data_IF_056345055908
#
_entry.id   IF_056345055908
#
_cell.length_a   1.000
_cell.length_b   1.000
_cell.length_c   1.000
_cell.angle_alpha   90.00
_cell.angle_beta   90.00
_cell.angle_gamma   90.00
#
_symmetry.space_group_name_H-M   'P 1'
#
loop_
_entity.id
_entity.type
_entity.pdbx_description
1 polymer ?
#
# COMPACT_ATOMS: atom_id res chain seq x y z
N UNK A 1 16.18 -10.09 -12.25
CA UNK A 1 15.38 -9.68 -11.56
C UNK A 1 15.52 -8.12 -10.93
N UNK A 2 14.49 -7.99 -10.42
CA UNK A 2 14.13 -6.62 -9.88
C UNK A 2 14.25 -6.41 -8.29
N UNK A 3 14.55 -5.00 -8.03
CA UNK A 3 14.64 -4.70 -6.74
C UNK A 3 13.35 -3.78 -6.39
N UNK A 4 13.00 -3.97 -4.48
CA UNK A 4 12.18 -3.12 -4.49
C UNK A 4 12.70 -2.43 -3.30
N UNK A 5 12.61 -0.90 -3.14
CA UNK A 5 12.74 -0.09 -2.07
C UNK A 5 12.20 0.60 -1.34
N UNK A 6 12.07 -0.13 0.13
CA UNK A 6 10.41 -0.45 1.05
C UNK A 6 10.59 1.19 1.84
N UNK A 7 9.18 1.26 2.32
CA UNK A 7 9.23 2.34 3.23
C UNK A 7 9.74 1.64 4.39
N UNK A 8 11.26 2.24 5.44
CA UNK A 8 11.74 2.05 6.57
C UNK A 8 10.79 1.99 7.63
N UNK A 9 9.61 2.69 7.53
CA UNK A 9 8.55 3.27 8.88
C UNK A 9 7.65 1.87 8.91
N UNK A 10 7.49 1.04 7.93
CA UNK A 10 6.44 0.14 7.91
C UNK A 10 6.71 -1.22 7.03
N UNK A 11 8.33 -1.74 7.23
CA UNK A 11 8.72 -2.39 6.13
C UNK A 11 7.95 -3.95 6.17
N UNK A 12 7.42 -4.54 7.10
CA UNK A 12 6.50 -5.42 6.87
C UNK A 12 5.28 -4.91 6.08
N UNK A 13 4.65 -3.86 6.51
CA UNK A 13 3.65 -3.99 5.54
C UNK A 13 3.93 -3.43 4.14
N UNK A 14 4.81 -3.21 3.87
CA UNK A 14 5.83 -2.47 2.56
C UNK A 14 6.04 -3.88 1.77
N UNK A 15 6.38 -4.63 2.36
CA UNK A 15 6.82 -6.32 2.08
C UNK A 15 5.87 -6.97 1.53
N UNK A 16 4.70 -6.67 2.21
CA UNK A 16 3.05 -7.53 2.00
C UNK A 16 2.30 -7.01 0.97
N UNK A 17 2.59 -5.49 0.58
CA UNK A 17 1.95 -4.91 -0.31
C UNK A 17 2.66 -5.27 -1.71
N UNK A 18 4.19 -5.36 -1.44
CA UNK A 18 4.87 -5.65 -2.30
C UNK A 18 4.26 -7.38 -3.25
N UNK A 19 3.90 -8.24 -2.17
CA UNK A 19 3.58 -9.60 -2.35
C UNK A 19 2.67 -9.71 -3.04
N UNK A 20 1.49 -8.60 -2.25
CA UNK A 20 0.26 -8.87 -3.05
C UNK A 20 0.43 -8.03 -4.44
N UNK A 21 1.10 -7.26 -4.72
CA UNK A 21 0.92 -7.07 -6.67
C UNK A 21 1.13 -7.66 -7.01
N UNK A 22 2.52 -8.46 -6.74
CA UNK A 22 4.09 -9.15 -7.53
C UNK A 22 3.13 -10.75 -7.47
N UNK A 23 2.21 -10.44 -6.41
CA UNK A 23 1.26 -12.40 -6.43
C UNK A 23 2.44 -13.52 -5.56
N UNK A 24 3.57 -13.16 -5.14
CA UNK A 24 4.35 -13.77 -4.38
C UNK A 24 5.76 -14.31 -4.95
N UNK A 25 5.96 -13.39 -5.69
CA UNK A 25 7.05 -13.95 -6.66
C UNK A 25 8.76 -13.29 -6.26
N UNK A 26 8.80 -13.19 -4.58
CA UNK A 26 9.76 -12.70 -3.83
C UNK A 26 10.49 -13.64 -4.14
N UNK A 27 11.86 -13.44 -4.05
CA UNK A 27 12.85 -13.66 -4.29
C UNK A 27 13.86 -13.93 -2.61
N UNK A 28 14.01 -12.93 -2.73
CA UNK A 28 15.36 -12.52 -1.77
C UNK A 28 15.15 -10.87 -0.79
N UNK A 29 15.32 -11.09 0.81
CA UNK A 29 15.34 -9.80 1.19
C UNK A 29 16.34 -9.52 2.29
N UNK A 30 16.72 -8.38 1.98
CA UNK A 30 17.53 -7.51 2.95
C UNK A 30 16.90 -6.31 3.44
N UNK A 31 17.76 -5.95 4.32
CA UNK A 31 16.91 -4.74 5.38
C UNK A 31 16.64 -3.05 4.42
N UNK A 32 15.27 -3.50 4.74
CA UNK A 32 14.34 -2.30 3.11
C UNK A 32 14.58 -2.31 2.03
N UNK A 33 14.92 -3.86 1.68
CA UNK A 33 14.95 -4.21 0.12
C UNK A 33 14.30 -5.32 -0.30
N UNK A 34 14.07 -5.62 -1.36
CA UNK A 34 13.56 -6.95 -2.01
C UNK A 34 14.00 -7.52 -3.14
N UNK A 35 14.12 -8.32 -2.99
CA UNK A 35 14.06 -8.42 -4.70
C UNK A 35 13.54 -9.61 -5.03
N UNK A 36 12.60 -9.37 -6.24
CA UNK A 36 11.59 -10.15 -6.71
C UNK A 36 11.80 -10.24 -8.58
N UNK A 37 10.98 -11.42 -8.97
CA UNK A 37 10.79 -11.23 -10.67
C UNK A 37 9.18 -10.69 -10.36
N UNK A 38 8.82 -10.12 -11.73
CA UNK A 38 7.52 -9.70 -12.34
C UNK A 38 7.86 -8.02 -13.27
N UNK A 39 6.51 -6.91 -12.72
CA UNK A 39 6.72 -6.27 -13.17
C UNK A 39 7.52 -4.75 -12.48
N UNK A 40 8.95 -4.30 -13.36
CA UNK A 40 9.64 -3.46 -12.78
C UNK A 40 8.97 -2.46 -12.51
N UNK A 41 7.93 -1.72 -12.61
CA UNK A 41 7.11 -0.85 -12.10
C UNK A 41 6.43 -0.49 -11.13
N UNK A 42 6.29 -1.94 -10.23
CA UNK A 42 5.41 -1.86 -9.14
C UNK A 42 5.68 -0.48 -7.97
N UNK A 43 6.11 0.25 -7.76
CA UNK A 43 6.35 1.34 -6.74
C UNK A 43 5.35 2.74 -7.31
N UNK A 44 4.97 2.66 -8.98
CA UNK A 44 3.72 3.53 -9.59
C UNK A 44 2.75 3.34 -8.90
N UNK A 45 2.19 1.84 -8.68
CA UNK A 45 1.00 1.85 -7.94
C UNK A 45 0.99 1.66 -6.70
N UNK A 46 2.21 1.11 -5.77
CA UNK A 46 2.08 1.19 -4.60
C UNK A 46 1.40 2.49 -3.66
N UNK A 47 1.31 2.20 -2.13
CA UNK A 47 1.45 3.30 -1.43
C UNK A 47 2.78 3.40 -0.64
N UNK A 48 3.36 2.08 -0.24
CA UNK A 48 4.46 2.19 0.29
C UNK A 48 5.70 1.81 -0.13
N UNK A 49 6.01 1.75 -1.24
CA UNK A 49 7.12 1.81 -2.19
C UNK A 49 7.70 2.33 -2.55
N UNK A 50 8.75 2.53 -2.51
CA UNK A 50 9.25 4.34 -2.52
C UNK A 50 9.93 4.10 -3.90
N UNK A 51 10.61 2.94 -4.61
CA UNK A 51 11.23 2.45 -5.85
C UNK A 51 11.43 1.25 -5.93
N UNK A 52 11.43 0.96 -7.41
CA UNK A 52 11.42 -0.22 -7.96
C UNK A 52 12.50 -0.23 -9.38
N UNK A 53 12.97 -0.72 -10.38
CA UNK A 53 13.93 -1.09 -10.74
C UNK A 53 14.39 -2.47 -11.26
N UNK A 54 15.57 -2.56 -12.09
CA UNK A 54 16.21 -3.90 -12.69
C UNK A 54 17.17 -3.55 -11.90
N UNK A 55 17.61 -4.74 -11.25
CA UNK A 55 18.95 -5.06 -10.44
C UNK A 55 19.77 -5.59 -11.61
N UNK A 56 20.87 -4.32 -11.73
CA UNK A 56 21.84 -4.79 -12.77
C UNK A 56 23.10 -5.28 -11.68
N UNK A 57 23.41 -5.16 -10.91
CA UNK A 57 24.39 -6.56 -9.95
C UNK A 57 24.12 -6.42 -8.72
N UNK A 58 24.01 -7.29 -7.46
CA UNK A 58 24.11 -7.60 -6.43
C UNK A 58 25.66 -8.15 -5.86
N UNK A 59 26.29 -7.51 -4.98
CA UNK A 59 27.91 -7.77 -4.39
C UNK A 59 28.33 -7.30 -3.02
N UNK A 60 28.86 -7.77 -2.84
CA UNK A 60 29.80 -7.18 -1.70
C UNK A 60 31.12 -6.36 -2.30
N UNK A 61 31.87 -6.69 -3.40
CA UNK A 61 32.50 -6.06 -3.76
C UNK A 61 31.78 -4.70 -4.68
N UNK A 62 32.61 -3.55 -4.12
CA UNK A 62 32.31 -2.52 -5.26
C UNK A 62 32.82 -2.05 -7.07
N UNK A 63 33.84 -3.26 -7.02
CA UNK A 63 34.32 -3.71 -7.95
C UNK A 63 33.29 -4.61 -9.17
N UNK A 64 32.68 -5.90 -8.42
CA UNK A 64 31.75 -5.99 -9.20
C UNK A 64 30.83 -5.20 -9.95
N UNK A 65 30.28 -4.09 -8.80
CA UNK A 65 29.48 -3.61 -8.92
C UNK A 65 29.56 -2.67 -10.38
N UNK A 66 30.87 -2.09 -9.82
CA UNK A 66 31.91 -0.96 -11.07
C UNK A 66 31.66 -1.47 -12.22
N UNK A 67 31.77 -3.10 -12.62
CA UNK A 67 32.18 -3.66 -13.71
C UNK A 67 30.70 -3.62 -14.45
N UNK A 68 29.71 -4.64 -13.54
CA UNK A 68 28.82 -4.45 -14.25
C UNK A 68 28.09 -2.80 -14.73
N UNK A 69 28.41 -2.07 -14.38
CA UNK A 69 27.86 -0.44 -15.28
C UNK A 69 28.53 -0.44 -15.88
N UNK A 70 30.21 -1.04 -16.12
CA UNK A 70 30.79 0.07 -17.39
C UNK A 70 30.21 0.28 -18.88
N UNK A 71 30.91 1.35 -19.39
CA UNK A 71 30.45 1.66 -20.60
C UNK A 71 28.86 2.39 -20.77
N UNK A 72 28.44 2.38 -19.62
CA UNK A 72 27.24 3.37 -19.45
C UNK A 72 27.14 4.37 -18.77
N UNK A 73 26.20 5.38 -18.92
CA UNK A 73 26.04 6.76 -18.37
C UNK A 73 25.00 6.54 -17.33
N UNK A 74 25.35 7.02 -16.04
CA UNK A 74 23.92 7.37 -15.36
C UNK A 74 24.06 8.44 -14.58
N UNK A 75 23.05 8.78 -14.09
CA UNK A 75 22.73 10.10 -13.00
C UNK A 75 22.14 8.98 -11.74
N UNK A 76 23.47 9.07 -10.54
CA UNK A 76 23.23 8.37 -9.33
C UNK A 76 22.76 8.56 -7.85
N UNK A 77 21.66 7.76 -7.75
CA UNK A 77 21.23 8.20 -6.67
C UNK A 77 21.66 7.18 -5.32
N UNK A 78 21.56 7.71 -4.20
CA UNK A 78 22.27 6.09 -3.19
C UNK A 78 20.75 6.32 -1.93
N UNK A 79 21.00 5.27 -1.72
CA UNK A 79 20.12 4.85 -0.27
C UNK A 79 20.85 4.11 0.52
N UNK A 80 20.71 4.34 1.67
CA UNK A 80 21.23 3.65 3.32
C UNK A 80 20.20 2.96 4.17
N UNK A 81 19.74 2.36 3.95
CA UNK A 81 18.75 2.11 5.03
C UNK A 81 18.90 1.53 6.75
N UNK A 82 20.15 1.59 6.62
CA UNK A 82 20.85 0.96 7.87
C UNK A 82 21.91 2.41 8.00
N UNK A 83 22.27 3.36 9.03
CA UNK A 83 22.88 3.91 9.60
C UNK A 83 24.23 3.71 9.74
N UNK A 84 24.67 2.71 10.16
CA UNK A 84 26.33 1.90 10.47
C UNK A 84 26.67 2.24 9.29
N UNK A 85 25.90 1.61 7.96
CA UNK A 85 26.52 1.39 6.68
C UNK A 85 26.77 2.83 5.75
N UNK A 86 26.60 4.26 6.02
CA UNK A 86 26.43 5.12 5.81
C UNK A 86 28.14 5.88 5.55
N UNK A 87 29.07 5.51 6.34
CA UNK A 87 30.49 5.86 5.78
C UNK A 87 31.28 4.90 4.33
N UNK A 88 30.85 3.25 4.74
CA UNK A 88 30.82 2.73 3.73
C UNK A 88 29.98 3.53 2.63
N UNK A 89 28.78 3.46 2.56
CA UNK A 89 28.28 3.95 1.29
C UNK A 89 28.72 5.27 0.81
N UNK A 90 29.47 5.95 1.31
CA UNK A 90 29.91 7.24 1.09
C UNK A 90 31.18 6.74 0.06
N UNK A 91 32.10 5.62 0.25
CA UNK A 91 33.18 5.34 -0.53
C UNK A 91 32.84 4.34 -1.38
N UNK A 92 31.63 3.57 -1.42
CA UNK A 92 30.92 2.87 -2.84
C UNK A 92 30.55 4.18 -3.52
N UNK A 93 29.90 4.89 -3.31
CA UNK A 93 29.50 6.18 -3.98
C UNK A 93 30.74 6.81 -4.71
N UNK A 94 31.74 7.17 -4.03
CA UNK A 94 32.90 7.48 -4.84
C UNK A 94 33.49 6.81 -5.80
N UNK A 95 33.55 5.34 -5.70
CA UNK A 95 34.45 4.79 -5.88
C UNK A 95 33.49 3.93 -6.99
N UNK A 96 32.06 4.07 -7.20
CA UNK A 96 31.25 4.11 -8.83
C UNK A 96 31.11 5.29 -9.69
N UNK A 97 30.91 6.63 -9.17
CA UNK A 97 31.01 7.70 -9.84
C UNK A 97 32.20 8.18 -10.70
N UNK A 98 33.15 7.54 -9.95
CA UNK A 98 34.61 8.11 -10.54
C UNK A 98 34.92 6.91 -11.43
N UNK A 99 34.79 6.04 -11.47
CA UNK A 99 34.45 4.77 -12.67
C UNK A 99 33.70 4.66 -13.61
N UNK A 100 32.53 5.43 -13.46
CA UNK A 100 31.75 5.51 -14.73
C UNK A 100 31.19 6.66 -15.28
N UNK A 101 30.70 7.06 -16.34
CA UNK A 101 30.28 8.25 -17.11
C UNK A 101 28.85 8.44 -16.40
N UNK A 102 28.72 10.14 -15.47
CA UNK A 102 27.58 10.32 -14.88
C UNK A 102 27.14 11.85 -15.41
N UNK A 103 25.95 11.64 -15.77
CA UNK A 103 25.31 13.05 -16.12
C UNK A 103 23.43 13.13 -15.56
N UNK A 104 22.88 13.81 -15.00
CA UNK A 104 21.64 14.11 -14.82
C UNK A 104 20.47 13.90 -15.65
N UNK A 105 21.38 13.59 -17.22
CA UNK A 105 20.34 13.41 -18.38
C UNK A 105 20.28 11.82 -18.63
N UNK A 106 21.29 11.06 -18.11
CA UNK A 106 21.00 9.75 -18.10
C UNK A 106 20.26 8.89 -17.43
N UNK A 107 20.17 7.99 -17.61
CA UNK A 107 18.99 6.67 -16.90
C UNK A 107 19.26 6.73 -15.12
N UNK A 108 18.70 7.02 -14.38
CA UNK A 108 18.11 7.22 -13.29
C UNK A 108 19.04 5.14 -12.52
N UNK A 109 20.24 5.25 -11.54
CA UNK A 109 20.49 4.19 -11.25
C UNK A 109 20.45 4.54 -9.31
N UNK A 110 19.65 3.95 -8.77
CA UNK A 110 20.02 3.63 -7.31
C UNK A 110 20.64 2.44 -7.05
N UNK A 111 21.67 3.05 -5.99
CA UNK A 111 22.37 2.45 -5.57
C UNK A 111 22.24 2.39 -3.93
N UNK A 112 22.06 1.13 -3.32
CA UNK A 112 21.28 0.68 -2.17
C UNK A 112 21.94 -0.50 -1.27
N UNK A 113 23.02 0.39 -0.40
CA UNK A 113 23.60 -0.31 0.56
C UNK A 113 23.33 -0.43 2.14
N UNK A 114 23.13 -2.25 2.01
CA UNK A 114 22.36 -2.75 3.30
C UNK A 114 23.16 -3.68 3.54
N UNK A 115 23.00 -4.28 4.59
CA UNK A 115 23.60 -5.29 5.62
C UNK A 115 25.19 -5.79 4.57
N UNK A 116 25.99 -5.15 4.30
CA UNK A 116 27.24 -5.63 3.88
C UNK A 116 26.72 -5.45 2.21
N UNK A 117 25.85 -5.42 1.86
CA UNK A 117 25.79 -5.56 0.46
C UNK A 117 24.98 -4.22 -0.47
N UNK A 118 25.61 -4.52 -1.71
CA UNK A 118 25.19 -3.20 -2.47
C UNK A 118 24.50 -3.99 -3.59
N UNK A 119 23.62 -3.42 -3.35
CA UNK A 119 22.60 -3.46 -4.83
C UNK A 119 22.33 -2.18 -5.63
N UNK A 120 22.89 -2.46 -7.14
CA UNK A 120 22.88 -1.28 -8.22
C UNK A 120 22.10 -2.00 -9.11
N UNK A 121 20.74 -0.72 -9.34
CA UNK A 121 19.58 -1.11 -10.19
C UNK A 121 19.28 -0.16 -10.93
N UNK A 122 18.95 -0.34 -12.49
CA UNK A 122 17.98 0.52 -12.79
C UNK A 122 16.95 1.44 -12.35
N UNK A 123 16.26 2.08 -11.83
CA UNK A 123 15.38 2.68 -11.65
C UNK A 123 14.00 2.42 -12.69
N UNK A 124 13.10 2.09 -12.76
CA UNK A 124 12.23 2.12 -13.80
C UNK A 124 10.87 2.69 -13.01
N UNK A 125 10.64 3.14 -11.90
CA UNK A 125 9.26 3.44 -10.84
C UNK A 125 9.48 4.09 -9.87
N UNK A 126 9.27 5.03 -9.56
CA UNK A 126 8.79 5.45 -7.94
C UNK A 126 7.24 5.82 -7.89
N UNK A 127 6.98 6.04 -6.14
CA UNK A 127 6.08 5.97 -5.83
C UNK A 127 5.15 7.32 -6.26
N UNK A 128 4.21 7.09 -6.89
CA UNK A 128 3.47 8.12 -7.69
C UNK A 128 2.24 9.29 -6.55
N UNK A 129 4.09 9.56 -5.96
CA UNK A 129 3.15 10.99 -4.97
C UNK A 129 2.13 11.95 -5.47
N UNK A 130 2.41 12.22 -6.66
CA UNK A 130 1.62 13.69 -7.06
C UNK A 130 0.00 12.92 -6.95
N UNK A 131 -0.46 11.89 -7.08
CA UNK A 131 -1.74 11.35 -7.69
C UNK A 131 -2.41 11.15 -5.82
N UNK A 132 -1.66 10.93 -4.60
CA UNK A 132 -2.06 10.67 -3.29
C UNK A 132 -2.26 12.56 -2.83
N UNK A 133 -1.06 13.13 -3.44
CA UNK A 133 -1.32 14.47 -2.85
C UNK A 133 -2.51 15.10 -3.64
N UNK A 134 -2.67 14.67 -4.54
CA UNK A 134 -3.92 15.36 -5.53
C UNK A 134 -5.33 14.66 -4.69
N UNK A 135 -5.28 13.18 -4.42
CA UNK A 135 -6.35 12.66 -3.72
C UNK A 135 -6.64 12.98 -2.29
N UNK A 136 -5.64 13.53 -1.50
CA UNK A 136 -5.74 13.90 -0.66
C UNK A 136 -6.47 15.69 -0.38
N UNK A 137 -6.73 16.44 -1.33
CA UNK A 137 -6.99 17.50 -1.74
C UNK A 137 -8.53 17.66 -1.93
N UNK A 138 -9.35 16.46 -1.95
CA UNK A 138 -10.75 16.65 -2.87
C UNK A 138 -11.58 17.67 -1.96
N UNK A 139 -12.53 17.39 -2.36
CA UNK A 139 -13.06 18.78 -1.91
C UNK A 139 -13.77 18.20 -0.80
N UNK A 140 -14.37 17.39 -0.39
CA UNK A 140 -14.91 17.03 1.19
C UNK A 140 -14.35 16.06 1.30
N UNK A 141 -13.65 16.45 2.50
CA UNK A 141 -13.11 15.88 3.94
C UNK A 141 -13.66 15.97 5.27
N UNK A 142 -13.38 15.24 5.91
CA UNK A 142 -13.50 15.75 7.73
C UNK A 142 -12.58 14.65 8.45
N UNK A 143 -12.48 14.94 9.84
CA UNK A 143 -11.88 14.70 10.59
C UNK A 143 -11.48 13.35 11.19
N UNK A 144 -10.32 12.59 10.94
CA UNK A 144 -10.51 10.96 10.74
C UNK A 144 -10.67 10.42 9.20
N UNK A 145 -11.02 11.10 8.10
CA UNK A 145 -10.84 10.29 7.01
C UNK A 145 -9.54 10.22 6.95
N UNK A 146 -9.90 8.52 5.93
CA UNK A 146 -8.77 7.49 5.67
C UNK A 146 -7.25 8.72 4.91
N UNK A 147 -6.40 8.35 5.28
CA UNK A 147 -5.46 9.06 4.09
C UNK A 147 -4.88 7.99 2.65
N UNK A 148 -5.40 9.24 1.93
CA UNK A 148 -5.08 7.79 0.34
C UNK A 148 -3.94 7.21 0.53
N UNK A 149 -3.06 7.19 0.77
CA UNK A 149 -1.79 6.38 0.85
C UNK A 149 -2.03 4.95 1.54
N UNK A 150 -2.88 5.05 2.57
CA UNK A 150 -3.16 4.00 3.25
C UNK A 150 -4.30 3.57 2.45
N UNK A 151 -5.19 4.24 2.25
CA UNK A 151 -6.46 3.77 0.94
C UNK A 151 -5.52 2.97 0.22
N UNK A 152 -4.74 3.18 -0.68
CA UNK A 152 -4.42 2.75 -1.64
C UNK A 152 -3.48 1.28 -1.06
N UNK A 153 -2.80 1.35 0.16
CA UNK A 153 -2.07 0.26 0.67
C UNK A 153 -3.05 -1.18 0.83
N UNK A 154 -4.10 -0.61 1.21
CA UNK A 154 -5.28 -1.76 1.60
C UNK A 154 -6.03 -2.32 0.33
N UNK A 155 -6.37 -1.38 -0.47
CA UNK A 155 -6.46 -1.61 -2.13
C UNK A 155 -5.63 -2.79 -2.59
N UNK A 156 -4.36 -2.49 -2.85
CA UNK A 156 -3.21 -3.71 -2.83
C UNK A 156 -3.72 -4.65 -2.50
N UNK A 157 -3.71 -4.98 -1.42
CA UNK A 157 -3.31 -5.61 -0.17
C UNK A 157 -4.81 -6.43 -0.06
N UNK A 158 -5.65 -6.00 -0.97
CA UNK A 158 -7.04 -7.25 -1.20
C UNK A 158 -6.45 -7.53 -1.99
N UNK A 159 -5.60 -8.01 -3.42
CA UNK A 159 -5.30 -8.30 -4.34
C UNK A 159 -6.20 -8.10 -5.06
N UNK A 160 -7.04 -7.73 -5.58
CA UNK A 160 -8.47 -7.58 -6.22
C UNK A 160 -7.56 -7.43 -7.10
N UNK A 161 -8.17 -7.74 -8.55
CA UNK A 161 -7.86 -7.67 -10.09
C UNK A 161 -9.45 -7.37 -10.77
N UNK A 162 -10.41 -7.40 -10.48
CA UNK A 162 -11.40 -6.57 -10.91
C UNK A 162 -12.42 -5.60 -10.32
N UNK A 163 -12.84 -6.01 -8.73
CA UNK A 163 -13.65 -4.90 -8.09
C UNK A 163 -12.97 -4.87 -6.47
N UNK A 164 -13.27 -3.77 -6.11
CA UNK A 164 -13.71 -3.11 -4.64
C UNK A 164 -15.07 -2.96 -4.22
N UNK A 165 -15.48 -3.22 -3.06
CA UNK A 165 -16.80 -2.76 -2.18
C UNK A 165 -16.31 -2.07 -1.10
N UNK A 166 -16.45 -1.03 -0.65
CA UNK A 166 -16.31 -0.45 0.39
C UNK A 166 -18.08 0.17 1.21
N UNK A 167 -18.67 -0.72 1.80
CA UNK A 167 -19.92 -0.23 2.42
C UNK A 167 -19.80 0.35 4.04
N UNK A 168 -18.73 1.41 4.05
CA UNK A 168 -18.75 2.82 4.99
C UNK A 168 -17.82 3.13 3.73
N UNK A 169 -18.35 3.86 3.26
CA UNK A 169 -17.37 4.24 1.95
C UNK A 169 -17.28 6.45 2.38
N UNK A 170 -17.93 6.70 3.58
CA UNK A 170 -17.82 8.17 4.23
C UNK A 170 -17.28 9.24 2.80
N UNK A 171 -16.40 9.39 3.29
CA UNK A 171 -15.97 10.14 1.98
C UNK A 171 -14.99 10.00 0.56
N UNK A 172 -15.04 8.70 0.13
CA UNK A 172 -14.65 7.84 -0.64
C UNK A 172 -13.53 7.49 -1.02
N UNK A 173 -12.42 7.43 0.24
CA UNK A 173 -11.07 7.49 0.05
C UNK A 173 -10.61 5.95 -0.76
N UNK A 174 -11.36 4.67 -0.26
CA UNK A 174 -11.10 3.84 -0.62
C UNK A 174 -11.52 3.50 -1.97
N UNK A 175 -12.58 4.40 -2.61
CA UNK A 175 -13.25 4.37 -3.94
C UNK A 175 -12.00 4.96 -4.82
N UNK A 176 -11.47 6.07 -4.58
CA UNK A 176 -10.99 6.94 -5.54
C UNK A 176 -9.68 6.03 -5.83
N UNK A 177 -9.02 5.42 -4.57
CA UNK A 177 -7.82 4.84 -4.86
C UNK A 177 -8.23 3.51 -5.55
N UNK A 178 -9.22 2.84 -5.36
CA UNK A 178 -9.15 1.54 -6.71
C UNK A 178 -9.47 1.80 -8.16
N UNK A 179 -10.40 3.56 -8.31
CA UNK A 179 -10.45 3.53 -9.48
C UNK A 179 -9.05 4.10 -10.10
N UNK A 180 -8.02 4.34 -9.15
CA UNK A 180 -7.09 5.34 -9.64
C UNK A 180 -5.91 4.06 -9.79
N UNK A 181 -6.49 2.98 -9.19
CA UNK A 181 -5.89 1.47 -9.90
C UNK A 181 -6.33 1.06 -11.28
N UNK A 182 -7.38 1.02 -11.37
CA UNK A 182 -8.11 0.68 -12.71
C UNK A 182 -9.03 -0.17 -12.05
N UNK A 183 -9.66 -0.57 -10.93
CA UNK A 183 -10.34 -1.30 -10.35
C UNK A 183 -11.94 -0.55 -10.82
N UNK A 184 -12.97 -1.46 -10.66
CA UNK A 184 -14.27 -0.70 -10.90
C UNK A 184 -14.22 -0.59 -9.15
N UNK A 185 -15.46 -0.03 -8.88
CA UNK A 185 -15.48 0.49 -7.29
C UNK A 185 -17.42 0.61 -7.17
N UNK A 186 -17.24 -0.02 -6.28
CA UNK A 186 -18.48 0.20 -5.32
C UNK A 186 -18.52 0.53 -3.84
N UNK A 187 -19.62 1.40 -3.91
CA UNK A 187 -19.02 1.49 -2.67
C UNK A 187 -20.73 2.17 -1.85
N UNK A 188 -20.86 2.10 -0.64
CA UNK A 188 -22.21 2.36 0.23
C UNK A 188 -21.75 2.81 1.20
N UNK A 189 -23.01 4.06 2.17
CA UNK A 189 -22.77 4.17 3.28
C UNK A 189 -24.35 4.39 4.27
N UNK A 190 -24.47 4.18 5.13
CA UNK A 190 -25.61 4.17 6.05
C UNK A 190 -25.75 6.15 6.03
N UNK A 191 -25.41 6.89 5.84
CA UNK A 191 -25.31 8.33 5.80
C UNK A 191 -25.54 8.73 4.40
N UNK A 192 -26.96 9.32 4.09
CA UNK A 192 -27.01 9.40 2.57
C UNK A 192 -26.16 11.52 2.52
N UNK A 193 -25.66 11.96 3.55
CA UNK A 193 -24.46 13.27 3.56
C UNK A 193 -23.23 12.49 3.16
N UNK A 194 -22.69 11.21 3.67
CA UNK A 194 -21.58 11.05 3.12
C UNK A 194 -21.37 10.52 1.65
N UNK A 195 -22.71 9.92 0.69
CA UNK A 195 -22.91 9.28 -0.49
C UNK A 195 -22.64 10.48 -1.26
N UNK A 196 -23.16 11.81 -0.65
CA UNK A 196 -23.70 12.49 -2.08
C UNK A 196 -21.47 13.75 -2.10
N UNK A 197 -21.58 13.46 -0.55
CA UNK A 197 -19.79 13.98 -0.35
C UNK A 197 -19.23 12.98 -1.08
N UNK A 198 -19.41 11.42 -1.69
CA UNK A 198 -18.33 10.66 -2.05
C UNK A 198 -18.10 11.24 -3.85
N UNK A 199 -19.94 11.31 -4.03
CA UNK A 199 -20.20 11.29 -5.43
C UNK A 199 -19.46 12.58 -5.71
N UNK A 200 -19.27 13.82 -4.92
CA UNK A 200 -18.70 14.83 -5.35
C UNK A 200 -17.13 14.77 -5.53
N UNK A 201 -16.77 13.58 -4.64
CA UNK A 201 -15.08 13.67 -4.50
C UNK A 201 -14.68 12.71 -5.93
N UNK A 202 -15.40 11.60 -6.04
CA UNK A 202 -14.93 11.40 -7.46
C UNK A 202 -15.52 11.81 -8.91
N UNK A 203 -16.25 12.65 -8.77
CA UNK A 203 -16.90 13.66 -9.85
C UNK A 203 -15.41 14.96 -9.97
N UNK A 204 -14.94 14.80 -8.70
CA UNK A 204 -14.08 16.36 -9.13
C UNK A 204 -12.59 15.44 -9.79
N UNK A 205 -12.56 14.11 -9.69
CA UNK A 205 -11.54 13.22 -10.79
C UNK A 205 -11.80 12.70 -11.36
N UNK A 206 -12.79 12.85 -12.21
CA UNK A 206 -13.51 12.14 -13.14
C UNK A 206 -13.70 10.95 -13.27
N UNK A 207 -14.07 10.27 -11.61
CA UNK A 207 -13.61 8.76 -11.50
C UNK A 207 -15.52 8.12 -11.49
N UNK A 208 -15.63 7.45 -12.03
CA UNK A 208 -16.92 6.49 -11.95
C UNK A 208 -17.01 5.43 -10.85
N UNK A 209 -18.02 5.46 -9.99
CA UNK A 209 -18.20 4.26 -9.02
C UNK A 209 -19.85 4.14 -9.09
N UNK A 210 -19.97 3.18 -8.86
CA UNK A 210 -21.60 2.76 -8.01
C UNK A 210 -21.40 3.08 -6.67
N UNK A 211 -22.02 3.82 -6.40
CA UNK A 211 -22.57 4.78 -5.07
C UNK A 211 -24.11 4.75 -4.87
N UNK A 212 -24.50 4.02 -3.07
CA UNK A 212 -25.91 3.96 -3.03
C UNK A 212 -25.98 4.25 -1.46
N UNK A 213 -26.82 4.06 -1.06
CA UNK A 213 -27.12 4.48 0.50
C UNK A 213 -27.50 2.81 1.09
N UNK A 214 -27.02 2.41 1.85
CA UNK A 214 -27.33 1.33 2.33
C UNK A 214 -26.80 0.57 4.04
N UNK A 215 -27.50 0.00 4.52
CA UNK A 215 -26.16 -0.32 6.09
C UNK A 215 -25.15 -1.73 5.51
N UNK A 216 -24.23 -1.64 5.97
CA UNK A 216 -23.33 -2.59 5.73
C UNK A 216 -23.28 -3.73 6.76
N UNK A 217 -24.44 -4.27 7.08
CA UNK A 217 -25.07 -5.14 7.73
C UNK A 217 -25.86 -5.55 7.22
N UNK A 218 -26.03 -5.18 6.39
CA UNK A 218 -27.72 -5.55 5.09
C UNK A 218 -27.39 -5.13 3.81
N UNK A 219 -26.37 -5.30 3.43
CA UNK A 219 -25.62 -5.21 2.23
C UNK A 219 -27.02 -5.54 1.00
N UNK A 220 -27.23 -4.85 0.09
CA UNK A 220 -27.87 -5.69 -1.16
C UNK A 220 -27.13 -5.75 -2.41
N UNK A 221 -25.61 -5.83 -1.85
CA UNK A 221 -24.37 -6.37 -3.35
C UNK A 221 -24.81 -7.56 -3.07
N UNK A 222 -24.48 -7.87 -4.60
CA UNK A 222 -23.66 -9.42 -4.58
C UNK A 222 -22.57 -9.91 -4.40
N UNK A 223 -22.31 -11.04 -4.09
CA UNK A 223 -20.50 -11.28 -4.10
C UNK A 223 -19.45 -10.03 -5.27
N UNK A 224 -18.51 -10.34 -4.44
CA UNK A 224 -17.31 -9.34 -5.16
C UNK A 224 -16.36 -9.75 -4.87
N UNK A 225 -15.19 -9.21 -5.36
CA UNK A 225 -14.04 -9.90 -5.61
C UNK A 225 -13.19 -9.80 -4.22
N UNK A 226 -13.40 -8.38 -3.54
CA UNK A 226 -13.12 -7.87 -2.54
C UNK A 226 -13.34 -6.75 -1.55
N UNK A 227 -13.65 -7.00 -0.44
CA UNK A 227 -14.19 -5.95 0.53
C UNK A 227 -13.31 -5.02 1.25
N UNK A 228 -13.13 -3.94 0.64
CA UNK A 228 -11.70 -2.90 1.25
C UNK A 228 -12.39 -1.59 2.27
N UNK A 229 -12.81 -0.93 3.65
CA UNK A 229 -13.50 -0.69 4.24
C UNK A 229 -12.71 0.14 5.75
N UNK A 230 -12.71 1.34 5.79
CA UNK A 230 -12.54 2.19 7.16
C UNK A 230 -13.32 2.70 7.74
N UNK A 231 -13.86 1.17 8.46
CA UNK A 231 -15.19 1.48 9.57
C UNK A 231 -15.30 2.42 10.37
N UNK A 232 -16.38 2.99 11.05
CA UNK A 232 -16.50 4.12 12.25
C UNK A 232 -15.44 2.80 13.54
N UNK A 233 -14.69 3.64 13.75
CA UNK A 233 -14.41 3.38 15.80
C UNK A 233 -14.12 4.63 16.03
N UNK A 234 -14.77 4.12 17.90
CA UNK A 234 -14.01 5.27 18.42
C UNK A 234 -15.61 5.89 19.15
N UNK A 235 -15.50 7.38 18.91
CA UNK A 235 -16.25 7.96 19.38
C UNK A 235 -17.53 8.13 19.39
N UNK A 236 -18.27 7.70 18.24
CA UNK A 236 -19.77 7.86 18.09
C UNK A 236 -20.25 6.57 17.78
N UNK A 237 -19.91 5.95 18.52
CA UNK A 237 -20.46 4.23 19.39
C UNK A 237 -19.67 4.45 21.06
N UNK A 238 -21.14 3.47 21.27
CA UNK A 238 -20.71 2.96 23.11
C UNK A 238 -20.30 1.99 22.63
N UNK A 239 -19.15 1.76 23.20
CA UNK A 239 -18.13 0.31 22.94
C UNK A 239 -18.84 -1.15 23.03
N UNK A 240 -20.42 -1.52 23.22
CA UNK A 240 -21.19 -2.53 22.95
C UNK A 240 -21.69 -2.39 21.80
N UNK A 241 -22.41 -1.43 21.31
CA UNK A 241 -22.81 -0.95 19.62
C UNK A 241 -21.76 -1.31 18.69
N UNK A 242 -20.53 -0.56 19.35
CA UNK A 242 -19.43 -0.72 18.08
C UNK A 242 -19.52 -2.35 17.93
N UNK A 243 -19.19 -3.25 19.00
CA UNK A 243 -18.76 -4.78 18.56
C UNK A 243 -20.01 -5.00 18.27
N UNK A 244 -21.40 -4.81 18.34
CA UNK A 244 -21.83 -5.31 17.67
C UNK A 244 -22.34 -5.29 16.40
N UNK A 245 -21.93 -3.37 16.55
CA UNK A 245 -21.99 -3.34 14.48
C UNK A 245 -20.65 -4.42 13.86
N UNK A 246 -19.72 -4.38 14.45
CA UNK A 246 -18.53 -5.10 13.65
C UNK A 246 -19.02 -6.56 13.60
N UNK A 247 -19.49 -7.47 14.15
CA UNK A 247 -19.79 -8.93 14.54
C UNK A 247 -20.66 -8.90 13.32
N UNK A 248 -22.06 -8.17 13.22
CA UNK A 248 -22.87 -8.38 11.98
C UNK A 248 -22.06 -8.25 10.68
N UNK A 249 -21.76 -7.15 10.65
CA UNK A 249 -20.60 -6.60 9.34
C UNK A 249 -19.35 -7.89 8.99
N UNK A 250 -19.42 -8.59 10.21
CA UNK A 250 -18.24 -9.56 9.52
C UNK A 250 -18.99 -10.64 9.02
N UNK A 251 -19.95 -11.17 10.10
CA UNK A 251 -21.06 -12.49 9.08
C UNK A 251 -21.51 -11.94 7.53
N UNK A 252 -22.23 -10.52 7.73
CA UNK A 252 -22.54 -10.07 6.17
C UNK A 252 -20.79 -10.17 5.52
N UNK A 253 -19.75 -9.80 5.86
CA UNK A 253 -19.12 -9.72 4.55
C UNK A 253 -18.86 -11.06 4.25
N UNK A 254 -18.80 -12.49 5.25
CA UNK A 254 -18.30 -13.56 5.09
C UNK A 254 -19.37 -14.14 3.80
N UNK A 255 -20.37 -13.36 3.77
CA UNK A 255 -21.70 -13.77 2.57
C UNK A 255 -20.99 -13.13 1.05
N UNK A 256 -20.73 -12.05 1.33
CA UNK A 256 -20.21 -11.16 -0.26
C UNK A 256 -19.40 -11.24 -0.58
N UNK A 257 -17.87 -11.41 -0.08
CA UNK A 257 -16.50 -11.31 -0.20
C UNK A 257 -16.03 -12.79 -0.75
N UNK A 258 -15.76 -12.99 -2.18
CA UNK A 258 -14.92 -14.30 -2.53
C UNK A 258 -13.86 -14.64 -2.48
N UNK A 259 -13.33 -13.18 -2.42
CA UNK A 259 -11.30 -13.01 -1.95
C UNK A 259 -11.21 -12.60 -0.23
N UNK A 260 -10.38 -11.59 -0.67
CA UNK A 260 -10.20 -10.99 0.87
C UNK A 260 -11.00 -9.93 1.36
N UNK A 261 -11.29 -9.81 3.01
CA UNK A 261 -11.75 -8.14 3.21
C UNK A 261 -10.28 -8.07 3.71
N UNK A 262 -10.25 -6.51 3.86
CA UNK A 262 -8.92 -5.69 4.09
C UNK A 262 -9.95 -4.55 5.04
N UNK A 263 -9.59 -4.32 6.20
CA UNK A 263 -10.28 -3.60 7.02
C UNK A 263 -9.27 -2.69 7.88
N UNK A 264 -9.38 -1.65 8.33
CA UNK A 264 -9.33 -1.05 9.58
C UNK A 264 -9.74 -0.51 10.69
N UNK A 265 -9.16 -0.14 11.64
CA UNK A 265 -9.80 -0.50 13.20
C UNK A 265 -8.95 0.42 14.19
N UNK A 266 -9.12 0.45 15.67
CA UNK A 266 -8.24 1.20 16.62
C UNK A 266 -7.88 0.17 16.84
N UNK A 267 -5.97 -0.17 16.60
CA UNK A 267 -5.14 -0.98 17.41
C UNK A 267 -6.05 -1.04 18.48
N UNK A 268 -6.86 -0.92 19.76
CA UNK A 268 -7.11 -1.12 20.89
C UNK A 268 -8.14 -2.20 20.74
N UNK A 269 -8.64 -2.34 19.38
CA UNK A 269 -9.84 -3.60 19.67
C UNK A 269 -9.22 -4.93 18.73
N UNK A 270 -9.51 -6.19 19.39
CA UNK A 270 -8.59 -7.18 18.64
C UNK A 270 -10.29 -8.06 18.27
N UNK A 271 -10.19 -8.35 17.28
CA UNK A 271 -11.30 -8.78 16.21
C UNK A 271 -10.77 -10.39 16.13
N UNK A 272 -9.91 -10.41 15.78
CA UNK A 272 -9.92 -12.33 15.34
C UNK A 272 -10.40 -13.22 16.28
N UNK A 273 -11.25 -13.29 17.48
CA UNK A 273 -12.09 -14.18 17.23
C UNK A 273 -13.46 -14.08 17.09
N UNK A 274 -13.93 -13.04 16.74
CA UNK A 274 -15.26 -12.03 15.86
C UNK A 274 -15.11 -12.75 14.83
N UNK A 275 -13.91 -12.44 14.05
CA UNK A 275 -13.30 -13.04 12.59
C UNK A 275 -13.39 -14.11 12.56
N UNK A 276 -12.84 -15.30 13.30
CA UNK A 276 -12.99 -16.50 12.78
C UNK A 276 -13.97 -17.04 13.71
N UNK A 277 -15.69 -16.21 14.37
CA UNK A 277 -16.53 -16.55 14.73
C UNK A 277 -17.65 -16.48 13.19
N UNK A 278 -17.38 -15.81 12.56
CA UNK A 278 -17.97 -15.39 11.09
C UNK A 278 -17.31 -16.00 9.95
N UNK A 279 -16.39 -16.86 10.26
CA UNK A 279 -16.02 -17.75 9.10
C UNK A 279 -15.10 -17.76 8.43
N UNK A 280 -14.10 -16.48 9.41
CA UNK A 280 -12.67 -16.33 8.68
C UNK A 280 -11.87 -17.09 8.65
N UNK A 281 -11.02 -17.30 8.44
CA UNK A 281 -9.51 -18.29 8.71
C UNK A 281 -8.31 -17.76 8.49
N UNK A 282 -8.01 -16.84 7.94
CA UNK A 282 -6.83 -16.12 8.01
C UNK A 282 -6.41 -15.25 8.45
N UNK A 283 -5.83 -14.21 9.10
CA UNK A 283 -5.77 -12.73 9.83
C UNK A 283 -4.14 -12.56 9.83
N UNK A 284 -4.30 -11.60 9.16
CA UNK A 284 -2.53 -10.96 9.26
C UNK A 284 -3.34 -9.00 9.59
N UNK A 285 -2.32 -8.80 10.64
CA UNK A 285 -2.63 -7.64 11.02
C UNK A 285 -1.29 -6.95 11.21
N UNK A 286 -1.35 -5.29 10.54
CA UNK A 286 -0.27 -4.38 10.36
C UNK A 286 -0.93 -3.31 11.76
N UNK A 287 0.40 -2.47 12.04
CA UNK A 287 0.25 -1.44 12.94
C UNK A 287 0.60 -0.13 12.14
N UNK A 288 -0.10 0.27 11.96
CA UNK A 288 0.54 2.17 11.56
C UNK A 288 0.18 2.75 12.98
N UNK A 289 0.78 3.56 13.18
CA UNK A 289 1.17 4.79 14.33
C UNK A 289 0.78 5.96 13.58
N UNK A 290 -0.60 6.99 13.47
CA UNK A 290 -0.97 8.25 13.06
C UNK A 290 -0.41 9.61 14.15
N UNK A 291 -0.54 9.16 15.53
CA UNK A 291 -0.49 9.98 16.32
C UNK A 291 -0.61 9.71 17.40
N UNK A 292 -0.12 10.60 18.71
CA UNK A 292 0.10 9.96 20.04
C UNK A 292 -1.23 9.51 20.98
N UNK A 293 -2.70 9.80 19.94
CA UNK A 293 -4.01 9.35 20.50
C UNK A 293 -4.73 7.96 19.42
N UNK A 294 -3.80 7.88 18.49
CA UNK A 294 -4.32 6.98 17.30
C UNK A 294 -3.62 6.16 16.92
N UNK A 295 -3.57 4.57 17.04
CA UNK A 295 -2.44 3.71 16.15
C UNK A 295 -3.79 3.21 15.56
N UNK A 296 -3.50 2.43 14.31
CA UNK A 296 -4.49 2.49 13.18
C UNK A 296 -3.98 0.63 13.21
N UNK A 297 -4.94 -0.48 13.21
CA UNK A 297 -4.32 -1.62 12.70
C UNK A 297 -5.36 -1.99 10.89
N UNK A 298 -4.46 -2.50 10.95
CA UNK A 298 -4.96 -2.41 9.37
C UNK A 298 -5.39 -4.22 9.31
N UNK A 299 -6.12 -4.93 8.88
CA UNK A 299 -6.63 -6.13 9.14
C UNK A 299 -6.42 -6.84 7.91
N UNK A 300 -5.75 -7.81 7.02
CA UNK A 300 -6.17 -8.48 6.27
C UNK A 300 -6.69 -9.69 5.96
N UNK A 301 -7.44 -10.40 5.85
CA UNK A 301 -8.50 -11.04 6.22
C UNK A 301 -8.86 -12.35 4.87
N UNK A 302 -8.54 -13.34 4.89
CA UNK A 302 -9.09 -14.61 3.60
C UNK A 302 -9.92 -15.21 4.26
N UNK A 303 -10.65 -16.03 3.66
CA UNK A 303 -11.53 -17.35 3.84
C UNK A 303 -10.98 -18.69 3.98
#
# INVERSE_FOLDING_TARGET
MNYAYLNLDNIFLSLDELRSIIHGSEKEYYYGVALYEGDERVAYKSGAIKKTGKALAISTDVKDVVEALRGRCYSVDIDVPMREYKNYAKTVYGEVVSSIKTSKKCEKLDLIVTEGVIIAGERKAEKHTESILSHSKRPYSQSGTLNPEIGRIMVNLSESQREVYDPFVGTGTILIESRWLGLRCIGSDIDPVMITKSLANLRHFNYECEVFQADARNSPVRKVEALVTDPPYGRSFSPKGLKELYREFFYQATELVDGKLVFTTDFKFDWRDDLKSAGFKGVKIHTIYEHKSLSRAIYVVTK
#
